data_IF_883014503926
#
_entry.id   IF_883014503926
#
_cell.length_a   1.000
_cell.length_b   1.000
_cell.length_c   1.000
_cell.angle_alpha   90.00
_cell.angle_beta   90.00
_cell.angle_gamma   90.00
#
_symmetry.space_group_name_H-M   'P 1'
#
loop_
_entity.id
_entity.type
_entity.pdbx_description
1 polymer ?
#
# COMPACT_ATOMS: atom_id res chain seq x y z
N UNK A 1 -34.15 29.97 39.71
CA UNK A 1 -34.24 29.68 41.14
C UNK A 1 -32.06 29.61 41.08
N UNK A 2 -31.79 30.65 41.70
CA UNK A 2 -30.47 30.31 42.29
C UNK A 2 -29.94 29.60 43.83
N UNK A 3 -29.10 28.94 44.24
CA UNK A 3 -28.26 29.30 44.51
C UNK A 3 -26.39 28.75 44.22
N UNK A 4 -25.54 29.51 44.42
CA UNK A 4 -24.31 29.59 45.37
C UNK A 4 -23.90 28.56 46.09
N UNK A 5 -22.46 28.35 46.33
CA UNK A 5 -21.47 28.88 46.27
C UNK A 5 -20.30 27.98 46.97
N UNK A 6 -18.87 27.62 46.06
CA UNK A 6 -17.78 27.97 47.13
C UNK A 6 -17.14 27.16 48.29
N UNK A 7 -16.04 26.59 47.78
CA UNK A 7 -14.66 25.81 48.95
C UNK A 7 -15.17 25.35 50.28
N UNK A 8 -13.86 24.29 50.13
CA UNK A 8 -13.32 24.06 51.35
C UNK A 8 -11.79 23.46 50.82
N UNK A 9 -10.79 24.36 51.12
CA UNK A 9 -8.91 23.73 50.96
C UNK A 9 -8.68 22.97 52.81
N UNK A 10 -7.86 22.55 53.26
CA UNK A 10 -7.59 21.95 54.00
C UNK A 10 -5.58 21.07 53.81
N UNK A 11 -5.01 21.88 54.66
CA UNK A 11 -4.04 21.62 54.43
C UNK A 11 -3.46 21.01 55.78
N UNK A 12 -2.47 20.10 55.55
CA UNK A 12 -1.93 19.60 56.41
C UNK A 12 -0.28 19.15 56.39
N UNK A 13 0.48 20.56 57.11
CA UNK A 13 1.84 20.36 57.42
C UNK A 13 2.61 19.59 58.53
N UNK A 14 3.08 18.55 58.47
CA UNK A 14 3.79 18.18 59.20
C UNK A 14 5.53 18.15 59.27
N UNK A 15 6.21 19.03 59.34
CA UNK A 15 7.91 19.56 59.76
C UNK A 15 8.05 18.35 60.77
N UNK A 16 9.13 17.62 60.70
CA UNK A 16 11.00 18.19 61.38
C UNK A 16 11.89 17.56 61.29
N UNK A 17 12.62 18.20 61.09
CA UNK A 17 14.54 17.91 61.78
C UNK A 17 15.20 17.21 61.17
N UNK A 18 16.05 17.71 60.50
CA UNK A 18 17.61 17.48 60.07
C UNK A 18 18.31 16.52 60.66
N UNK A 19 19.41 16.00 60.05
CA UNK A 19 20.79 16.01 60.02
C UNK A 19 21.84 15.47 59.25
N UNK A 20 22.43 16.37 58.92
CA UNK A 20 24.10 16.25 58.71
C UNK A 20 25.01 14.63 57.54
N UNK A 21 26.19 15.13 56.70
CA UNK A 21 26.79 14.91 56.75
C UNK A 21 27.02 13.64 55.47
N UNK A 22 27.37 14.31 53.91
CA UNK A 22 29.11 14.30 53.76
C UNK A 22 29.91 13.63 52.96
N UNK A 23 29.78 13.64 52.10
CA UNK A 23 30.79 12.90 51.21
C UNK A 23 31.33 11.40 50.90
N UNK A 24 31.91 10.79 50.57
CA UNK A 24 32.61 10.40 49.43
C UNK A 24 32.44 9.70 48.15
N UNK A 25 33.31 10.14 46.76
CA UNK A 25 33.40 9.78 45.23
C UNK A 25 33.18 8.13 45.58
N UNK A 26 32.39 7.54 44.02
CA UNK A 26 33.05 6.38 43.83
C UNK A 26 32.44 5.91 42.43
N UNK A 27 32.74 6.09 41.63
CA UNK A 27 32.13 5.19 39.99
C UNK A 27 31.29 4.10 40.49
N UNK A 28 30.30 3.78 39.86
CA UNK A 28 29.66 2.50 40.14
C UNK A 28 28.56 2.57 38.59
N UNK A 29 28.96 1.53 38.01
CA UNK A 29 28.55 1.03 36.71
C UNK A 29 27.06 1.97 36.17
N UNK A 30 26.59 2.07 35.47
CA UNK A 30 25.64 2.26 34.22
C UNK A 30 24.85 0.58 34.17
N UNK A 31 23.40 0.64 34.68
CA UNK A 31 23.22 -0.75 34.12
C UNK A 31 22.66 -0.56 33.03
N UNK A 32 23.52 -1.30 32.10
CA UNK A 32 22.84 -0.89 30.67
C UNK A 32 21.36 -1.40 30.86
N UNK A 33 20.51 -0.38 30.72
CA UNK A 33 19.15 -0.86 29.78
C UNK A 33 19.00 -1.48 28.82
N UNK A 34 18.56 -2.95 28.60
CA UNK A 34 18.05 -3.51 28.00
C UNK A 34 17.87 -2.98 26.76
N UNK A 35 18.63 -3.06 25.16
CA UNK A 35 18.12 -1.94 24.14
C UNK A 35 16.98 -2.87 23.83
N UNK A 36 16.06 -2.07 23.57
CA UNK A 36 14.81 -2.38 22.99
C UNK A 36 15.11 -3.69 21.75
N UNK A 37 14.45 -5.31 22.77
CA UNK A 37 14.10 -5.93 21.38
C UNK A 37 13.51 -5.24 20.19
N UNK A 38 14.36 -5.38 19.38
CA UNK A 38 13.38 -4.93 17.95
C UNK A 38 12.25 -5.75 17.86
N UNK A 39 11.00 -5.98 17.96
CA UNK A 39 10.22 -6.56 17.58
C UNK A 39 10.15 -7.07 16.28
N UNK A 40 10.59 -8.03 15.37
CA UNK A 40 10.18 -8.25 14.42
C UNK A 40 9.33 -9.09 14.64
N UNK A 41 8.18 -7.85 14.28
CA UNK A 41 6.50 -8.64 14.00
C UNK A 41 6.55 -9.36 12.90
N UNK A 42 6.70 -11.21 13.30
CA UNK A 42 5.80 -11.49 12.08
C UNK A 42 4.88 -11.30 11.75
N UNK A 43 4.61 -11.46 10.34
CA UNK A 43 3.49 -11.64 9.17
C UNK A 43 2.21 -12.58 9.98
N UNK A 44 1.35 -12.62 10.12
CA UNK A 44 0.07 -13.42 10.00
C UNK A 44 -0.18 -13.62 8.57
N UNK A 45 -1.09 -14.82 8.10
CA UNK A 45 -1.14 -15.12 7.00
C UNK A 45 -1.96 -14.31 6.26
N UNK A 46 -2.89 -13.42 6.21
CA UNK A 46 -3.36 -12.69 5.74
C UNK A 46 -2.34 -11.44 5.28
N UNK A 47 -1.47 -10.94 6.31
CA UNK A 47 -0.94 -10.20 6.12
C UNK A 47 -0.12 -10.80 4.74
N UNK A 48 0.54 -12.15 4.78
CA UNK A 48 1.65 -12.62 3.88
C UNK A 48 1.18 -12.66 2.88
N UNK A 49 -0.37 -13.28 2.55
CA UNK A 49 -0.83 -13.50 1.52
C UNK A 49 -1.18 -12.08 0.93
N UNK A 50 -1.96 -11.20 1.49
CA UNK A 50 -1.97 -10.00 0.93
C UNK A 50 -0.59 -9.64 0.23
N UNK A 51 0.68 -9.57 1.10
CA UNK A 51 1.75 -8.87 0.34
C UNK A 51 2.13 -9.82 -0.78
N UNK A 52 1.84 -10.85 -0.82
CA UNK A 52 2.18 -11.90 -2.08
C UNK A 52 1.42 -11.81 -3.35
N UNK A 53 0.16 -11.56 -3.00
CA UNK A 53 -0.81 -10.92 -4.00
C UNK A 53 -0.18 -9.00 -4.58
N UNK A 54 0.04 -8.17 -3.87
CA UNK A 54 0.62 -6.82 -4.47
C UNK A 54 2.00 -7.38 -5.00
N UNK A 55 2.31 -8.37 -4.60
CA UNK A 55 4.04 -8.64 -5.58
C UNK A 55 2.99 -9.21 -7.00
N UNK A 56 2.43 -9.67 -7.03
CA UNK A 56 1.82 -10.39 -8.35
C UNK A 56 1.24 -9.22 -9.09
N UNK A 57 0.36 -8.30 -8.36
CA UNK A 57 0.06 -7.10 -8.77
C UNK A 57 0.44 -6.24 -9.60
N UNK A 58 1.44 -5.20 -8.79
CA UNK A 58 2.70 -4.55 -9.01
C UNK A 58 3.39 -5.11 -10.64
N UNK A 59 3.20 -6.59 -10.57
CA UNK A 59 4.07 -7.06 -11.92
C UNK A 59 3.08 -7.07 -13.06
N UNK A 60 1.58 -7.46 -12.60
CA UNK A 60 0.53 -7.14 -13.51
C UNK A 60 0.65 -5.66 -14.88
N UNK A 61 0.69 -4.83 -13.52
CA UNK A 61 0.60 -3.11 -13.91
C UNK A 61 1.88 -2.89 -14.43
N UNK A 62 2.99 -2.91 -14.12
CA UNK A 62 4.35 -3.33 -14.85
C UNK A 62 4.19 -4.10 -16.35
N UNK A 63 3.79 -5.54 -16.20
CA UNK A 63 3.95 -6.37 -17.16
C UNK A 63 2.92 -5.63 -18.75
N UNK A 64 1.85 -5.40 -18.50
CA UNK A 64 0.77 -4.44 -19.14
C UNK A 64 1.20 -2.90 -19.88
N UNK A 65 1.45 -2.31 -18.96
CA UNK A 65 2.24 -1.10 -19.37
C UNK A 65 3.51 -1.19 -20.18
N UNK A 66 4.14 -2.30 -20.37
CA UNK A 66 5.38 -2.94 -21.28
C UNK A 66 4.87 -3.36 -22.52
N UNK A 67 4.02 -4.31 -22.64
CA UNK A 67 2.97 -4.50 -23.48
C UNK A 67 2.53 -3.32 -24.60
N UNK A 68 1.68 -2.28 -23.87
CA UNK A 68 1.56 -1.57 -24.46
C UNK A 68 2.40 0.37 -24.69
N UNK A 69 3.18 -0.18 -24.01
CA UNK A 69 4.54 0.83 -24.36
C UNK A 69 4.80 0.98 -25.85
N UNK A 70 5.05 -0.80 -25.88
CA UNK A 70 5.43 -1.30 -27.77
C UNK A 70 4.38 -1.37 -28.00
N UNK A 71 3.47 -1.40 -27.97
CA UNK A 71 1.70 -1.16 -29.17
C UNK A 71 1.92 0.64 -29.68
N UNK A 72 2.03 1.04 -28.39
CA UNK A 72 1.65 2.85 -28.66
C UNK A 72 3.22 3.35 -28.21
N UNK A 73 3.98 3.67 -29.23
CA UNK A 73 5.25 3.79 -28.85
C UNK A 73 5.80 5.57 -28.49
N UNK A 74 4.72 6.00 -29.42
CA UNK A 74 4.48 7.59 -29.02
C UNK A 74 3.67 7.98 -27.94
N UNK A 75 2.88 7.08 -26.79
CA UNK A 75 2.77 7.47 -25.94
C UNK A 75 3.16 6.93 -24.90
N UNK A 76 4.29 8.10 -24.33
CA UNK A 76 5.47 7.82 -23.60
C UNK A 76 4.89 7.42 -22.12
N UNK A 77 3.56 7.84 -21.64
CA UNK A 77 2.91 7.53 -20.31
C UNK A 77 3.51 6.37 -19.64
N UNK A 78 3.31 5.19 -21.02
CA UNK A 78 3.15 3.47 -19.99
C UNK A 78 4.60 3.09 -20.08
N UNK A 79 5.48 3.91 -20.73
CA UNK A 79 7.11 3.20 -21.10
C UNK A 79 7.61 4.13 -19.25
N UNK A 80 7.22 5.27 -18.90
CA UNK A 80 7.54 5.81 -17.96
C UNK A 80 6.75 5.20 -16.81
N UNK A 81 5.87 4.72 -16.83
CA UNK A 81 5.35 4.44 -15.49
C UNK A 81 5.25 2.66 -15.66
N UNK A 82 5.96 1.73 -16.72
CA UNK A 82 6.64 0.52 -16.18
C UNK A 82 7.12 0.49 -15.31
N UNK A 83 8.43 1.54 -15.77
CA UNK A 83 9.66 1.91 -15.18
C UNK A 83 9.70 2.08 -13.81
N UNK A 84 8.57 3.13 -13.15
CA UNK A 84 7.68 2.86 -11.60
C UNK A 84 7.61 1.73 -11.22
N UNK A 85 6.76 0.67 -12.37
CA UNK A 85 5.88 -0.12 -11.38
C UNK A 85 7.11 -1.52 -11.20
N UNK A 86 8.24 -1.33 -12.37
CA UNK A 86 9.21 -1.95 -11.78
C UNK A 86 10.29 -1.78 -10.71
N UNK A 87 9.85 -0.53 -10.05
CA UNK A 87 10.29 -0.09 -8.55
C UNK A 87 9.70 -0.62 -7.32
N UNK A 88 8.19 -0.85 -7.77
CA UNK A 88 7.00 -1.23 -6.99
C UNK A 88 7.13 -2.36 -6.43
N UNK A 89 7.73 -3.10 -7.55
CA UNK A 89 7.65 -4.61 -8.02
C UNK A 89 8.54 -5.21 -6.80
N UNK A 90 9.67 -4.35 -6.96
CA UNK A 90 10.94 -4.46 -5.91
C UNK A 90 10.30 -4.47 -5.01
N UNK A 91 10.49 -2.97 -4.24
CA UNK A 91 9.81 -2.60 -3.12
C UNK A 91 9.12 -3.70 -1.82
N UNK A 92 8.46 -4.82 -3.12
CA UNK A 92 7.66 -5.33 -2.59
C UNK A 92 8.51 -6.67 -2.21
N UNK A 93 8.84 -6.92 -3.44
CA UNK A 93 10.20 -7.96 -3.22
C UNK A 93 10.80 -8.21 -2.04
N UNK A 94 11.43 -7.06 -1.56
CA UNK A 94 12.52 -6.32 -0.76
C UNK A 94 11.66 -6.83 0.90
N UNK A 95 10.20 -6.11 0.53
CA UNK A 95 9.70 -6.97 1.96
C UNK A 95 9.21 -8.06 1.91
N UNK A 96 9.01 -9.41 1.18
CA UNK A 96 8.71 -10.31 1.01
C UNK A 96 10.58 -11.08 1.91
N UNK A 97 11.27 -10.80 1.22
CA UNK A 97 12.82 -11.62 1.77
C UNK A 97 12.82 -10.72 3.08
N UNK A 98 12.21 -9.32 3.65
CA UNK A 98 12.33 -9.07 4.87
C UNK A 98 11.41 -9.91 6.03
N UNK A 99 10.30 -10.29 5.34
CA UNK A 99 9.73 -11.58 6.44
C UNK A 99 10.02 -12.93 6.11
N UNK A 100 11.12 -13.26 5.15
CA UNK A 100 11.42 -14.89 4.96
C UNK A 100 10.34 -15.12 3.60
N UNK A 101 9.67 -14.60 3.13
CA UNK A 101 8.33 -15.23 2.40
C UNK A 101 9.43 -15.67 0.92
N UNK A 102 8.49 -16.21 0.73
CA UNK A 102 9.10 -16.71 -1.10
C UNK A 102 8.44 -16.00 -1.86
N UNK A 103 9.50 -15.85 -3.18
CA UNK A 103 9.09 -14.82 -3.88
C UNK A 103 7.80 -15.52 -4.84
N UNK A 104 6.66 -15.16 -5.10
CA UNK A 104 5.70 -15.71 -6.04
C UNK A 104 6.43 -15.73 -7.80
N UNK A 105 6.85 -14.72 -7.85
CA UNK A 105 7.74 -14.09 -9.22
C UNK A 105 8.80 -15.16 -9.42
N UNK A 106 8.58 -16.68 -9.92
CA UNK A 106 10.29 -17.27 -9.92
C UNK A 106 10.34 -16.95 -11.53
N UNK A 107 9.54 -16.51 -12.33
CA UNK A 107 9.64 -15.98 -14.20
C UNK A 107 9.48 -14.65 -14.27
N UNK A 108 10.36 -13.95 -14.08
CA UNK A 108 10.00 -12.48 -14.55
C UNK A 108 9.48 -11.93 -15.82
N UNK A 109 9.52 -13.00 -17.16
CA UNK A 109 9.07 -12.47 -18.64
C UNK A 109 7.78 -12.00 -18.27
N UNK A 110 7.38 -11.12 -19.49
CA UNK A 110 6.46 -9.96 -19.47
C UNK A 110 4.82 -11.20 -19.88
N UNK A 111 3.77 -10.95 -19.00
CA UNK A 111 3.07 -11.79 -19.19
C UNK A 111 2.70 -13.20 -18.43
N UNK A 112 4.39 -13.44 -17.70
CA UNK A 112 4.38 -15.04 -17.64
C UNK A 112 3.61 -14.74 -15.46
N UNK A 113 2.51 -15.24 -15.12
CA UNK A 113 2.80 -15.27 -13.88
C UNK A 113 2.41 -16.76 -13.20
N UNK A 114 2.64 -17.62 -12.81
CA UNK A 114 2.70 -18.54 -12.55
C UNK A 114 3.41 -19.35 -10.94
N UNK A 115 2.55 -18.40 -9.88
CA UNK A 115 2.09 -18.57 -8.56
C UNK A 115 1.36 -19.36 -8.36
N UNK A 116 1.28 -20.09 -7.12
CA UNK A 116 0.22 -20.94 -6.81
C UNK A 116 -0.84 -20.76 -5.92
N UNK A 117 -0.78 -19.38 -5.83
CA UNK A 117 -1.93 -18.92 -4.81
C UNK A 117 -2.87 -18.22 -5.92
N UNK A 118 -2.40 -17.04 -7.05
CA UNK A 118 -2.91 -16.20 -7.80
C UNK A 118 -2.41 -16.29 -9.11
N UNK A 119 -1.73 -17.17 -9.26
CA UNK A 119 -0.97 -16.88 -10.80
C UNK A 119 -1.71 -17.09 -11.84
N UNK A 120 -2.82 -18.03 -11.78
CA UNK A 120 -3.76 -18.02 -12.72
C UNK A 120 -4.94 -16.74 -12.88
N UNK A 121 -5.18 -16.17 -12.16
CA UNK A 121 -6.19 -15.14 -11.99
C UNK A 121 -5.27 -14.28 -12.54
N UNK A 122 -3.93 -13.84 -12.36
CA UNK A 122 -3.16 -12.56 -12.89
C UNK A 122 -2.49 -12.97 -14.30
N UNK A 123 -2.76 -14.06 -14.67
CA UNK A 123 -2.65 -14.68 -16.22
C UNK A 123 -4.02 -14.72 -16.85
N UNK A 124 -4.80 -14.59 -16.46
CA UNK A 124 -6.80 -14.10 -16.77
C UNK A 124 -6.61 -12.83 -16.76
N UNK A 125 -6.01 -12.26 -15.76
CA UNK A 125 -6.21 -10.55 -16.07
C UNK A 125 -5.17 -10.07 -16.56
N UNK A 126 -4.06 -10.52 -17.02
CA UNK A 126 -3.33 -10.28 -17.98
C UNK A 126 -3.03 -10.12 -19.15
N UNK A 127 -4.48 -11.17 -19.86
CA UNK A 127 -4.98 -11.28 -21.21
C UNK A 127 -5.83 -10.52 -21.31
N UNK A 128 -6.61 -10.09 -20.31
CA UNK A 128 -8.53 -9.10 -20.38
C UNK A 128 -8.03 -7.63 -20.35
N UNK A 129 -6.72 -7.30 -19.89
CA UNK A 129 -6.51 -5.97 -19.83
C UNK A 129 -5.94 -5.18 -21.53
N UNK A 130 -4.80 -6.39 -21.27
CA UNK A 130 -4.22 -5.83 -22.80
C UNK A 130 -4.94 -6.38 -24.18
N UNK A 131 -5.74 -7.29 -24.03
CA UNK A 131 -7.46 -6.99 -25.16
C UNK A 131 -7.65 -6.24 -25.05
N UNK A 132 -8.23 -5.51 -24.11
CA UNK A 132 -8.84 -3.94 -24.17
C UNK A 132 -8.02 -3.20 -24.62
N UNK A 133 -6.59 -3.16 -24.19
CA UNK A 133 -5.84 -2.10 -24.23
C UNK A 133 -5.30 -2.05 -26.11
N UNK A 134 -5.05 -3.35 -26.90
CA UNK A 134 -4.84 -3.33 -28.08
C UNK A 134 -5.63 -2.95 -29.12
N UNK A 135 -7.17 -2.59 -28.66
CA UNK A 135 -8.14 -1.89 -29.62
C UNK A 135 -8.24 -0.23 -29.87
N UNK A 136 -7.49 0.48 -29.42
CA UNK A 136 -6.86 1.80 -29.31
C UNK A 136 -6.42 2.36 -28.37
N UNK A 137 -5.26 3.37 -28.63
CA UNK A 137 -4.89 3.95 -28.07
C UNK A 137 -5.77 4.65 -26.46
N UNK A 138 -6.61 4.96 -27.00
CA UNK A 138 -7.60 5.45 -25.59
C UNK A 138 -8.19 4.40 -24.84
N UNK A 139 -8.01 3.15 -25.29
CA UNK A 139 -8.41 2.12 -24.68
C UNK A 139 -7.56 1.36 -23.52
N UNK A 140 -6.54 1.82 -24.15
CA UNK A 140 -4.95 1.58 -23.62
C UNK A 140 -5.13 2.22 -22.27
N UNK A 141 -4.88 3.66 -22.77
CA UNK A 141 -4.83 4.86 -21.65
C UNK A 141 -6.21 4.54 -20.32
N UNK A 142 -7.04 4.06 -20.63
CA UNK A 142 -8.42 3.52 -19.79
C UNK A 142 -7.70 2.42 -19.16
N UNK A 143 -7.65 1.26 -19.76
CA UNK A 143 -7.12 0.03 -19.35
C UNK A 143 -5.61 0.86 -18.09
N UNK A 144 -4.35 1.37 -18.30
CA UNK A 144 -3.79 2.18 -17.71
C UNK A 144 -4.48 3.17 -16.43
N UNK A 145 -5.56 3.94 -16.41
CA UNK A 145 -6.26 4.49 -15.27
C UNK A 145 -6.98 3.55 -14.34
N UNK A 146 -7.61 2.28 -15.07
CA UNK A 146 -8.54 1.05 -14.34
C UNK A 146 -7.12 0.36 -13.40
N UNK A 147 -6.37 0.12 -14.09
CA UNK A 147 -5.26 -0.72 -13.19
C UNK A 147 -4.88 0.00 -11.80
N UNK A 148 -4.62 1.27 -11.99
CA UNK A 148 -4.09 2.48 -10.75
C UNK A 148 -5.55 2.18 -9.74
N UNK A 149 -6.73 2.45 -10.15
CA UNK A 149 -7.58 2.27 -9.42
C UNK A 149 -7.90 1.38 -8.87
N UNK A 150 -7.92 0.06 -9.48
CA UNK A 150 -7.90 -1.48 -8.52
C UNK A 150 -6.38 -1.37 -7.86
N UNK A 151 -5.37 -1.18 -7.88
CA UNK A 151 -4.07 -1.06 -7.22
C UNK A 151 -4.52 -0.25 -5.99
N UNK A 152 -5.15 1.15 -6.13
CA UNK A 152 -5.85 1.53 -5.19
C UNK A 152 -6.60 0.74 -3.86
N UNK A 153 -7.40 0.21 -4.21
CA UNK A 153 -8.55 -0.01 -3.81
C UNK A 153 -7.68 -1.29 -3.22
N UNK A 154 -7.10 -2.64 -3.82
CA UNK A 154 -6.48 -4.06 -3.35
C UNK A 154 -5.65 -3.85 -2.62
N UNK A 155 -4.74 -2.51 -2.46
CA UNK A 155 -3.95 -2.03 -1.52
C UNK A 155 -4.61 -1.28 -0.01
N UNK A 156 -5.43 -0.94 -0.35
CA UNK A 156 -6.31 0.14 0.92
C UNK A 156 -6.79 -1.38 1.84
N UNK A 157 -7.47 -2.44 0.68
CA UNK A 157 -8.74 -3.52 1.40
C UNK A 157 -8.08 -4.92 0.97
N UNK A 158 -9.01 -6.04 1.15
CA UNK A 158 -8.99 -7.37 0.37
C UNK A 158 -9.03 -7.37 -1.07
N UNK A 159 -8.57 -7.83 -1.51
CA UNK A 159 -9.10 -8.14 -3.62
C UNK A 159 -10.41 -9.27 -2.89
N UNK A 160 -10.75 -8.96 -3.82
CA UNK A 160 -12.07 -9.82 -4.20
C UNK A 160 -11.97 -11.45 -4.32
N UNK A 161 -10.91 -11.57 -5.12
CA UNK A 161 -10.55 -13.18 -5.74
C UNK A 161 -9.84 -13.69 -4.30
N UNK A 162 -9.23 -12.30 -3.58
CA UNK A 162 -8.61 -13.36 -1.56
C UNK A 162 -9.64 -13.73 -0.67
N UNK A 163 -11.05 -12.67 -0.98
CA UNK A 163 -12.24 -13.18 -0.27
C UNK A 163 -13.25 -14.47 -0.45
N UNK A 164 -12.83 -14.42 -2.00
CA UNK A 164 -13.76 -15.69 -2.61
C UNK A 164 -12.75 -17.26 -2.35
N UNK A 165 -11.33 -17.31 -2.51
CA UNK A 165 -10.29 -18.59 -2.70
C UNK A 165 -10.38 -18.88 -0.97
N UNK A 166 -9.90 -17.63 -0.31
CA UNK A 166 -9.53 -18.22 1.63
C UNK A 166 -10.65 -18.26 2.10
N UNK A 167 -10.46 -19.47 2.37
CA UNK A 167 -11.27 -19.68 3.36
C UNK A 167 -11.66 -18.93 4.90
N UNK A 168 -10.53 -18.32 5.27
CA UNK A 168 -10.08 -17.42 6.40
C UNK A 168 -10.65 -15.61 6.45
N UNK A 169 -10.68 -15.61 5.35
CA UNK A 169 -10.78 -14.24 4.81
C UNK A 169 -12.36 -13.84 4.11
N UNK A 170 -13.13 -13.23 5.14
CA UNK A 170 -14.53 -13.00 5.13
C UNK A 170 -15.51 -11.84 4.56
N UNK A 171 -14.12 -10.64 4.50
CA UNK A 171 -14.76 -9.48 3.89
C UNK A 171 -13.29 -8.61 3.63
N UNK A 172 -14.16 -7.77 2.92
CA UNK A 172 -12.70 -6.45 2.46
C UNK A 172 -12.00 -5.75 3.55
N UNK A 173 -12.14 -5.66 5.14
CA UNK A 173 -11.43 -5.05 5.82
C UNK A 173 -10.53 -6.87 6.42
N UNK A 174 -10.88 -7.91 6.04
CA UNK A 174 -9.67 -8.85 6.85
C UNK A 174 -8.01 -9.44 6.51
N UNK A 175 -7.55 -7.80 5.49
CA UNK A 175 -6.27 -7.90 5.00
C UNK A 175 -6.20 -6.08 4.26
N UNK A 176 -5.30 -5.70 3.79
CA UNK A 176 -4.75 -4.81 3.18
C UNK A 176 -4.43 -3.50 4.21
N UNK A 177 -4.65 -2.71 4.01
CA UNK A 177 -4.22 -1.15 4.93
C UNK A 177 -4.94 -1.38 6.04
N UNK A 178 -6.44 -1.60 5.79
CA UNK A 178 -7.12 -1.19 6.87
C UNK A 178 -7.12 -2.42 7.85
N UNK A 179 -6.25 -3.53 7.32
CA UNK A 179 -6.09 -4.63 8.55
C UNK A 179 -4.63 -4.43 9.41
N UNK A 180 -3.59 -4.39 8.46
CA UNK A 180 -2.72 -4.71 9.24
C UNK A 180 -1.81 -3.62 10.00
N UNK A 181 -1.37 -3.90 11.11
CA UNK A 181 -1.09 -2.78 12.19
C UNK A 181 0.99 -2.95 11.89
N UNK A 182 1.42 -3.59 11.15
CA UNK A 182 2.64 -3.92 11.13
C UNK A 182 3.45 -2.56 10.22
N UNK A 183 4.53 -1.89 10.92
CA UNK A 183 4.47 -0.45 10.45
C UNK A 183 5.69 -0.39 9.32
N UNK A 184 5.70 -2.06 8.85
CA UNK A 184 6.65 -2.33 7.44
C UNK A 184 5.88 -1.84 6.53
N UNK A 185 4.56 -3.04 6.61
CA UNK A 185 3.42 -3.26 5.59
C UNK A 185 2.84 -1.59 5.43
N UNK A 186 2.32 -1.26 6.67
CA UNK A 186 1.61 0.13 6.12
C UNK A 186 2.69 0.62 5.25
N UNK A 187 4.16 1.12 5.84
CA UNK A 187 5.29 2.36 5.25
C UNK A 187 4.86 1.81 3.50
N UNK A 188 5.08 0.21 3.17
CA UNK A 188 5.20 0.02 1.84
C UNK A 188 3.58 0.26 1.32
N UNK A 189 2.68 0.28 1.66
CA UNK A 189 1.29 0.18 1.05
C UNK A 189 1.11 1.78 0.99
N UNK A 190 1.08 2.70 2.08
CA UNK A 190 1.70 4.04 1.70
C UNK A 190 1.85 4.41 0.82
N UNK A 191 3.17 4.20 0.18
CA UNK A 191 3.58 4.51 -1.06
C UNK A 191 3.35 3.78 -1.95
N UNK A 192 3.27 3.07 -2.26
CA UNK A 192 2.30 2.27 -3.56
C UNK A 192 1.38 3.16 -3.73
N UNK A 193 0.23 3.20 -2.88
CA UNK A 193 -0.78 4.88 -3.32
C UNK A 193 0.23 5.71 -3.59
N UNK A 194 0.84 6.38 -2.91
CA UNK A 194 1.51 7.35 -3.57
C UNK A 194 1.66 7.38 -4.43
N UNK A 195 2.46 6.39 -5.30
CA UNK A 195 2.25 5.90 -6.90
C UNK A 195 1.78 5.98 -7.42
N UNK A 196 0.50 5.12 -6.99
CA UNK A 196 -0.95 4.63 -8.23
C UNK A 196 -1.24 5.91 -8.40
N UNK A 197 -1.55 6.79 -7.22
CA UNK A 197 -2.28 7.74 -7.62
C UNK A 197 -1.55 9.14 -8.23
N UNK A 198 -0.88 9.31 -8.44
CA UNK A 198 0.07 9.75 -9.42
C UNK A 198 0.32 9.03 -10.98
N UNK A 199 0.25 8.38 -11.08
CA UNK A 199 0.08 6.87 -11.94
C UNK A 199 -1.99 7.39 -12.88
N UNK A 200 -2.34 7.52 -11.39
CA UNK A 200 -4.16 7.25 -12.30
C UNK A 200 -3.84 9.29 -12.41
N UNK A 201 -3.23 9.88 -12.19
CA UNK A 201 -3.16 11.75 -12.87
C UNK A 201 -2.62 11.63 -14.00
N UNK A 202 -1.42 11.12 -14.44
CA UNK A 202 -0.63 10.85 -15.46
C UNK A 202 -1.72 9.99 -16.75
N UNK A 203 -2.33 9.09 -16.08
CA UNK A 203 -2.82 8.33 -17.58
C UNK A 203 -4.46 9.43 -17.24
N UNK A 204 -5.23 9.44 -16.54
CA UNK A 204 -6.64 10.82 -16.42
C UNK A 204 -6.00 11.81 -17.69
N UNK A 205 -5.10 12.57 -17.13
CA UNK A 205 -4.88 13.59 -17.87
C UNK A 205 -4.18 13.36 -19.70
N UNK A 206 -3.89 11.84 -19.98
CA UNK A 206 -3.79 11.65 -20.88
C UNK A 206 -5.27 11.18 -21.62
N UNK A 207 -6.14 11.05 -21.18
CA UNK A 207 -7.37 10.69 -21.51
C UNK A 207 -8.27 11.91 -21.80
N UNK A 208 -7.80 12.66 -20.83
CA UNK A 208 -8.77 13.77 -21.12
C UNK A 208 -8.30 14.86 -22.18
N UNK A 209 -7.13 14.87 -22.69
CA UNK A 209 -6.58 14.90 -23.58
C UNK A 209 -7.40 14.46 -24.90
N UNK A 210 -6.90 13.27 -25.05
CA UNK A 210 -8.19 12.44 -26.01
C UNK A 210 -10.00 13.15 -26.31
N UNK A 211 -10.57 13.42 -24.93
CA UNK A 211 -11.61 13.62 -25.02
C UNK A 211 -12.83 14.69 -24.38
N UNK A 212 -11.29 15.51 -23.90
CA UNK A 212 -12.29 16.77 -22.82
C UNK A 212 -11.71 16.86 -21.69
N UNK A 213 -11.45 17.24 -21.25
CA UNK A 213 -10.93 17.95 -19.90
C UNK A 213 -12.41 18.12 -18.95
N UNK A 214 -12.15 17.29 -17.95
CA UNK A 214 -13.27 16.98 -17.08
C UNK A 214 -14.13 15.51 -17.19
N UNK A 215 -13.51 15.26 -18.21
CA UNK A 215 -14.42 14.04 -19.00
C UNK A 215 -14.32 12.84 -18.08
N UNK A 216 -12.87 12.49 -18.02
CA UNK A 216 -12.36 11.42 -17.37
C UNK A 216 -13.73 10.37 -15.97
N UNK A 217 -14.28 9.19 -15.95
CA UNK A 217 -14.76 9.08 -15.02
C UNK A 217 -14.24 8.06 -14.34
N UNK A 218 -14.44 7.31 -12.82
CA UNK A 218 -13.94 6.27 -12.35
C UNK A 218 -14.48 4.95 -12.99
N UNK A 219 -13.76 4.16 -13.10
CA UNK A 219 -14.35 3.35 -13.60
C UNK A 219 -14.52 1.90 -12.50
N UNK A 220 -13.99 1.91 -11.43
CA UNK A 220 -14.00 0.68 -10.59
C UNK A 220 -13.93 1.67 -8.79
N UNK A 221 -13.27 2.42 -8.52
CA UNK A 221 -13.19 3.61 -7.73
C UNK A 221 -14.52 4.03 -7.45
N UNK A 222 -14.84 5.08 -6.23
CA UNK A 222 -15.91 5.90 -6.28
C UNK A 222 -15.19 7.04 -6.62
N UNK A 223 -16.73 8.08 -7.49
CA UNK A 223 -16.04 8.94 -7.92
C UNK A 223 -15.13 10.27 -7.56
N UNK A 224 -15.82 10.31 -6.16
CA UNK A 224 -15.60 11.04 -5.00
C UNK A 224 -13.86 10.88 -4.80
N UNK A 225 -13.90 9.98 -4.77
CA UNK A 225 -11.81 9.69 -4.41
C UNK A 225 -11.21 9.80 -5.70
N UNK A 226 -11.37 9.63 -6.41
CA UNK A 226 -10.82 9.84 -7.78
C UNK A 226 -10.89 11.28 -8.31
N UNK A 227 -12.17 12.12 -8.18
CA UNK A 227 -12.14 13.29 -7.57
C UNK A 227 -11.26 14.30 -7.11
N UNK A 228 -10.90 13.76 -5.88
CA UNK A 228 -10.29 13.91 -4.81
C UNK A 228 -8.85 13.99 -5.15
N UNK A 229 -7.80 12.93 -5.50
CA UNK A 229 -7.11 12.24 -5.98
C UNK A 229 -6.50 13.66 -7.26
N UNK A 230 -7.52 13.77 -8.39
CA UNK A 230 -7.28 14.60 -9.19
C UNK A 230 -6.96 15.95 -8.77
N UNK A 231 -8.05 16.62 -7.60
CA UNK A 231 -7.94 17.75 -7.38
C UNK A 231 -9.32 18.41 -7.50
N UNK A 232 -10.48 18.13 -7.91
CA UNK A 232 -10.94 19.12 -8.64
C UNK A 232 -12.82 18.79 -7.98
#
# INVERSE_FOLDING_TARGET
>A
MNIFRISLATLLIITFFSNAAYNDDTSGFRKNKPSSERFHQTLDEHEKLHLIFMREEEKLARDVYIKLSMLYPNSNVFGKIAASESRHTCKVCDTLKRFSIEDPIVNDNVGVFSSKEFGDYFTEKYHELTNIGVSSELDALYVGALIEEFDMIDIKTCPEVMIERIDSIKNSSDCGLVYTNNRVINSLYENLIDGSENHLRAFVSKIENYIGEGAYQAQVASQEDVDTILGR
#
